data_IF_734248865575
#
_entry.id   IF_734248865575
#
_cell.length_a   1.000
_cell.length_b   1.000
_cell.length_c   1.000
_cell.angle_alpha   90.00
_cell.angle_beta   90.00
_cell.angle_gamma   90.00
#
_symmetry.space_group_name_H-M   'P 1'
#
loop_
_entity.id
_entity.type
_entity.pdbx_description
1 polymer ?
#
# COMPACT_ATOMS: atom_id res chain seq x y z
N UNK A 1 -17.37 -8.19 20.22
CA UNK A 1 -17.20 -8.11 18.56
C UNK A 1 -15.30 -8.44 18.39
N UNK A 2 -15.06 -10.14 18.31
CA UNK A 2 -13.82 -9.96 17.51
C UNK A 2 -13.60 -9.44 16.09
N UNK A 3 -12.86 -8.48 16.03
CA UNK A 3 -12.24 -8.39 14.29
C UNK A 3 -11.25 -9.77 14.51
N UNK A 4 -12.04 -10.56 13.17
CA UNK A 4 -11.25 -11.50 12.37
C UNK A 4 -9.66 -11.00 12.08
N UNK A 5 -8.57 -11.35 12.24
CA UNK A 5 -7.19 -11.10 11.56
C UNK A 5 -7.56 -10.36 9.95
N UNK A 6 -8.24 -11.01 9.48
CA UNK A 6 -8.52 -10.69 8.07
C UNK A 6 -9.24 -9.29 7.81
N UNK A 7 -9.79 -9.03 8.64
CA UNK A 7 -10.82 -7.38 9.30
C UNK A 7 -9.28 -6.57 9.63
N UNK A 8 -9.13 -6.66 10.24
CA UNK A 8 -7.63 -5.43 11.01
C UNK A 8 -6.98 -5.49 9.17
N UNK A 9 -6.43 -6.16 8.74
CA UNK A 9 -5.64 -5.98 7.45
C UNK A 9 -6.08 -5.35 6.48
N UNK A 10 -7.32 -5.80 5.98
CA UNK A 10 -8.45 -5.20 5.37
C UNK A 10 -8.74 -3.56 5.56
N UNK A 11 -8.83 -3.05 7.08
CA UNK A 11 -8.74 -2.27 7.65
C UNK A 11 -7.55 -1.17 7.21
N UNK A 12 -6.05 -1.60 7.59
CA UNK A 12 -4.58 -1.16 7.49
C UNK A 12 -4.63 -0.90 5.66
N UNK A 13 -4.70 -1.54 4.84
CA UNK A 13 -4.66 -1.45 3.51
C UNK A 13 -5.49 -0.48 2.81
N UNK A 14 -6.82 -0.36 3.06
CA UNK A 14 -7.82 0.89 2.87
C UNK A 14 -7.06 2.15 3.59
N UNK A 15 -6.80 1.84 4.73
CA UNK A 15 -6.13 3.37 5.36
C UNK A 15 -4.94 4.07 4.64
N UNK A 16 -3.65 2.65 4.84
CA UNK A 16 -2.42 3.28 3.52
C UNK A 16 -2.85 3.80 1.71
N UNK A 17 -4.03 3.09 1.54
CA UNK A 17 -4.08 3.71 -0.15
C UNK A 17 -4.45 4.50 0.00
N UNK A 18 -5.66 5.03 0.46
CA UNK A 18 -6.47 6.78 1.33
C UNK A 18 -5.12 7.48 1.00
N UNK A 19 -4.26 7.33 2.25
CA UNK A 19 -3.27 7.83 2.54
C UNK A 19 -2.47 8.13 1.29
N UNK A 20 -1.72 7.20 0.70
CA UNK A 20 -1.23 7.36 -0.60
C UNK A 20 -2.09 8.23 -1.80
N UNK A 21 -3.40 7.67 -2.09
CA UNK A 21 -3.97 8.52 -2.87
C UNK A 21 -4.45 9.72 -2.30
N UNK A 22 -4.49 10.63 -1.28
CA UNK A 22 -4.22 11.76 -0.73
C UNK A 22 -2.78 12.44 -1.30
N UNK A 23 -2.16 11.82 -0.68
CA UNK A 23 -0.42 12.31 -1.13
C UNK A 23 -0.55 12.47 -2.62
N UNK A 24 -0.85 11.83 -2.92
CA UNK A 24 -0.41 11.72 -4.86
C UNK A 24 -1.23 13.22 -5.23
N UNK A 25 -2.20 13.54 -5.18
CA UNK A 25 -3.26 14.46 -5.16
C UNK A 25 -2.67 15.92 -4.70
N UNK A 26 -2.04 15.54 -3.44
CA UNK A 26 -1.66 17.17 -3.09
C UNK A 26 0.21 17.05 -3.70
N UNK A 27 0.25 16.34 -4.39
CA UNK A 27 1.77 16.41 -5.57
C UNK A 27 2.75 15.84 -4.99
N UNK A 28 2.51 15.40 -3.36
CA UNK A 28 4.09 14.62 -2.59
C UNK A 28 4.27 13.51 -3.66
N UNK A 29 5.40 13.98 -4.08
CA UNK A 29 6.19 12.39 -4.70
C UNK A 29 7.20 11.40 -3.83
N UNK A 30 7.61 12.00 -2.35
CA UNK A 30 8.30 11.29 -1.80
C UNK A 30 7.60 11.25 -0.65
N UNK A 31 7.12 9.72 0.06
CA UNK A 31 6.70 9.38 1.16
C UNK A 31 7.16 8.48 2.06
N UNK A 32 7.22 8.62 3.39
CA UNK A 32 7.85 7.43 4.07
C UNK A 32 6.58 7.12 5.09
N UNK A 33 6.24 5.61 4.94
CA UNK A 33 5.04 4.56 4.90
C UNK A 33 5.81 4.20 6.70
N UNK A 34 5.18 4.58 7.85
CA UNK A 34 5.46 3.98 8.70
C UNK A 34 4.00 3.12 9.10
N UNK A 35 4.46 1.54 8.91
CA UNK A 35 3.58 0.63 8.83
C UNK A 35 3.61 -0.53 9.64
N UNK A 36 3.38 -0.87 10.88
CA UNK A 36 4.01 -2.28 11.69
C UNK A 36 2.96 -3.42 11.17
N UNK A 37 2.90 -3.50 10.30
CA UNK A 37 1.87 -4.61 9.43
C UNK A 37 3.34 -4.96 8.41
N UNK A 38 4.25 -5.91 8.15
CA UNK A 38 4.67 -6.71 7.58
C UNK A 38 4.56 -7.33 6.01
N UNK A 39 3.07 -8.16 6.52
CA UNK A 39 2.51 -8.47 4.97
C UNK A 39 1.85 -7.07 4.43
N UNK A 40 1.76 -6.17 5.09
CA UNK A 40 1.17 -5.27 3.92
C UNK A 40 2.30 -4.19 3.31
N UNK A 41 3.12 -4.12 3.93
CA UNK A 41 4.56 -3.83 3.27
C UNK A 41 4.94 -4.25 2.24
N UNK A 42 4.88 -5.87 2.57
CA UNK A 42 5.36 -6.95 1.62
C UNK A 42 4.35 -6.74 -0.06
N UNK A 43 3.39 -6.76 0.54
CA UNK A 43 2.30 -6.66 -0.28
C UNK A 43 2.23 -5.47 -1.50
N UNK A 44 2.41 -4.03 -1.42
CA UNK A 44 2.67 -3.14 -1.85
C UNK A 44 3.95 -3.14 -2.28
N UNK A 45 5.01 -3.34 -2.10
CA UNK A 45 6.34 -4.12 -2.65
C UNK A 45 5.85 -4.99 -4.02
N UNK A 46 5.53 -5.80 -3.38
CA UNK A 46 5.24 -6.96 -4.75
C UNK A 46 4.40 -6.12 -5.76
N UNK A 47 3.13 -5.66 -5.36
CA UNK A 47 2.04 -5.09 -6.74
C UNK A 47 3.08 -3.72 -7.43
N UNK A 48 4.02 -3.23 -6.63
CA UNK A 48 5.11 -2.51 -7.42
C UNK A 48 6.10 -3.11 -8.39
N UNK A 49 6.04 -4.29 -7.95
CA UNK A 49 7.51 -4.75 -8.79
C UNK A 49 6.55 -5.33 -10.04
N UNK A 50 5.23 -5.62 -9.76
CA UNK A 50 4.37 -6.64 -10.98
C UNK A 50 4.09 -5.39 -12.11
N UNK A 51 3.79 -4.25 -11.59
CA UNK A 51 3.62 -3.18 -12.66
C UNK A 51 4.88 -2.81 -12.99
N UNK A 52 6.07 -2.86 -12.32
CA UNK A 52 7.39 -2.20 -13.26
C UNK A 52 7.91 -3.11 -14.40
N UNK A 53 7.20 -4.60 -14.46
CA UNK A 53 8.03 -5.31 -15.47
C UNK A 53 7.06 -5.20 -16.88
N UNK A 54 5.99 -4.87 -16.42
CA UNK A 54 4.94 -3.95 -17.77
C UNK A 54 5.68 -2.84 -18.52
N UNK A 55 5.88 -2.01 -17.71
CA UNK A 55 6.71 -0.84 -18.44
C UNK A 55 8.15 -1.66 -19.50
N UNK A 56 8.79 -2.71 -19.45
CA UNK A 56 9.90 -3.30 -19.33
C UNK A 56 9.40 -3.73 -21.16
N UNK A 57 8.21 -4.50 -21.21
CA UNK A 57 8.05 -4.90 -22.36
C UNK A 57 7.37 -3.86 -23.66
N UNK A 58 7.24 -2.96 -23.66
CA UNK A 58 6.52 -1.66 -24.33
C UNK A 58 8.01 -0.90 -24.90
#
# INVERSE_FOLDING_TARGET
MKLGNDSIFKIEARALLKGLLISWRKGYRQLEVECDNALLVELILAGRAADSHLTEIS
#
